data_IF_738406625302
#
_entry.id   IF_738406625302
#
_cell.length_a   1.000
_cell.length_b   1.000
_cell.length_c   1.000
_cell.angle_alpha   90.00
_cell.angle_beta   90.00
_cell.angle_gamma   90.00
#
_symmetry.space_group_name_H-M   'P 1'
#
loop_
_entity.id
_entity.type
_entity.pdbx_description
1 polymer ?
#
# COMPACT_ATOMS: atom_id res chain seq x y z
N UNK A 1 6.38 0.88 -25.45
CA UNK A 1 5.65 2.56 -25.22
C UNK A 1 5.65 2.99 -23.92
N UNK A 2 6.69 3.77 -23.70
CA UNK A 2 6.53 4.77 -22.10
C UNK A 2 5.72 5.48 -22.18
N UNK A 3 4.69 5.08 -21.44
CA UNK A 3 3.40 4.98 -20.59
C UNK A 3 3.98 7.12 -20.26
N UNK A 4 3.53 7.94 -20.68
CA UNK A 4 4.04 9.70 -19.84
C UNK A 4 3.15 9.97 -18.44
N UNK A 5 4.58 9.22 -17.51
CA UNK A 5 4.29 9.42 -16.01
C UNK A 5 4.10 11.37 -15.87
N UNK A 6 4.13 12.09 -16.53
CA UNK A 6 3.91 13.21 -16.09
C UNK A 6 2.56 13.29 -16.07
N UNK A 7 1.82 12.38 -16.46
CA UNK A 7 0.24 12.52 -16.65
C UNK A 7 -0.52 11.92 -15.18
N UNK A 8 0.24 10.79 -14.26
CA UNK A 8 -0.32 10.33 -13.13
C UNK A 8 0.74 10.53 -11.85
N UNK A 9 1.55 12.06 -12.13
CA UNK A 9 2.52 13.01 -11.07
C UNK A 9 1.74 12.71 -9.52
N UNK A 10 0.97 13.17 -9.89
CA UNK A 10 -0.01 13.58 -8.33
C UNK A 10 -0.28 11.83 -7.61
N UNK A 11 -0.60 11.06 -8.22
CA UNK A 11 -1.18 10.16 -8.20
C UNK A 11 0.03 8.74 -7.82
N UNK A 12 1.02 9.14 -8.00
CA UNK A 12 2.41 8.78 -7.97
C UNK A 12 2.89 8.93 -6.95
N UNK A 13 2.68 10.16 -6.45
CA UNK A 13 3.35 11.02 -5.21
C UNK A 13 2.38 10.73 -4.13
N UNK A 14 0.88 10.56 -4.31
CA UNK A 14 0.07 10.28 -3.09
C UNK A 14 0.69 8.95 -2.30
N UNK A 15 0.87 8.19 -3.52
CA UNK A 15 1.16 6.42 -2.79
C UNK A 15 2.32 6.44 -2.05
N UNK A 16 3.49 7.59 -2.35
CA UNK A 16 4.61 7.67 -1.86
C UNK A 16 4.12 8.34 -0.69
N UNK A 17 4.10 9.42 -0.23
CA UNK A 17 2.86 9.82 1.44
C UNK A 17 2.44 8.78 1.99
N UNK A 18 1.77 7.86 1.36
CA UNK A 18 0.72 7.00 1.75
C UNK A 18 2.17 5.64 2.66
N UNK A 19 2.74 5.19 1.64
CA UNK A 19 3.62 4.59 2.21
C UNK A 19 4.45 4.95 3.07
N UNK A 20 4.91 6.32 3.04
CA UNK A 20 5.54 7.01 4.22
C UNK A 20 4.78 6.94 5.82
N UNK A 21 3.63 7.50 5.49
CA UNK A 21 2.57 7.38 6.70
C UNK A 21 2.45 5.64 7.26
N UNK A 22 2.51 4.68 6.56
CA UNK A 22 2.09 3.59 6.89
C UNK A 22 3.15 3.11 8.11
N UNK A 23 4.19 3.40 6.91
CA UNK A 23 5.90 2.96 7.93
C UNK A 23 5.73 3.81 8.83
N UNK A 24 5.69 5.03 9.13
CA UNK A 24 5.63 5.89 10.17
C UNK A 24 5.32 5.33 11.30
N UNK A 25 3.46 5.07 10.80
CA UNK A 25 2.53 4.38 12.01
C UNK A 25 2.92 2.40 12.46
N UNK A 26 3.48 1.82 11.37
CA UNK A 26 4.44 0.70 11.47
C UNK A 26 5.67 0.73 12.95
N UNK A 27 5.94 2.05 12.58
CA UNK A 27 7.62 1.84 13.13
C UNK A 27 7.07 2.03 14.82
N UNK A 28 5.94 3.22 14.84
CA UNK A 28 5.62 4.10 16.15
C UNK A 28 4.33 4.26 16.02
N UNK A 29 3.42 3.65 17.39
CA UNK A 29 2.09 3.91 16.84
C UNK A 29 1.56 5.60 16.95
N UNK A 30 1.27 5.72 15.85
CA UNK A 30 1.00 7.22 15.42
C UNK A 30 -0.67 7.57 15.55
N UNK A 31 -1.01 8.82 15.93
CA UNK A 31 -2.59 9.25 15.93
C UNK A 31 -2.87 9.20 14.21
N UNK A 32 -4.23 8.88 13.98
CA UNK A 32 -4.72 8.78 12.43
C UNK A 32 -4.56 10.13 12.10
N UNK A 33 -5.23 11.04 13.03
CA UNK A 33 -5.52 12.45 12.96
C UNK A 33 -3.99 13.49 12.95
N UNK A 34 -3.26 13.03 13.50
CA UNK A 34 -2.35 13.71 13.19
C UNK A 34 -1.69 13.14 12.28
N UNK A 35 -0.94 12.01 11.73
CA UNK A 35 -0.79 11.85 10.51
C UNK A 35 -1.41 12.54 9.36
N UNK A 36 -2.89 12.31 9.37
CA UNK A 36 -3.09 13.05 8.27
C UNK A 36 -2.77 14.63 8.36
N UNK A 37 -2.87 14.88 9.87
CA UNK A 37 -2.47 16.66 9.54
C UNK A 37 -1.00 16.85 9.05
N UNK A 38 -0.02 15.98 9.73
CA UNK A 38 1.55 16.25 9.58
C UNK A 38 1.15 16.17 7.93
N UNK A 39 1.34 14.76 6.86
CA UNK A 39 1.33 14.68 5.94
C UNK A 39 0.95 16.12 4.93
N UNK A 40 -0.28 16.34 5.29
CA UNK A 40 -1.11 17.46 4.69
C UNK A 40 -0.14 18.89 4.65
N UNK A 41 0.06 18.99 5.70
CA UNK A 41 0.77 20.45 6.12
C UNK A 41 1.89 20.65 5.55
N UNK A 42 2.94 18.88 5.61
CA UNK A 42 4.17 19.06 4.96
C UNK A 42 4.22 18.78 2.90
N UNK A 43 2.72 19.29 2.45
CA UNK A 43 2.46 18.89 0.61
C UNK A 43 1.86 20.07 0.48
N UNK A 44 1.10 19.52 -0.61
CA UNK A 44 -0.05 20.41 -1.99
C UNK A 44 -0.60 19.97 -2.03
N UNK A 45 -2.07 20.32 -2.03
CA UNK A 45 -3.12 19.42 -2.99
C UNK A 45 -2.61 19.63 -4.75
N UNK A 46 -1.67 20.48 -5.44
CA UNK A 46 -0.79 19.85 -6.79
C UNK A 46 -0.23 19.32 -6.79
N UNK A 47 0.40 18.57 -5.42
CA UNK A 47 1.73 17.17 -5.29
C UNK A 47 0.88 16.53 -5.48
N UNK A 48 0.12 16.32 -4.09
CA UNK A 48 -0.61 14.95 -3.91
C UNK A 48 -1.82 15.06 -4.07
N UNK A 49 -3.06 14.25 -4.40
CA UNK A 49 -4.51 14.10 -3.66
C UNK A 49 -4.81 14.35 -2.09
N UNK A 50 -5.31 15.13 -1.45
CA UNK A 50 -5.58 14.97 -0.50
C UNK A 50 -6.75 13.96 -0.01
N UNK A 51 -7.37 13.94 -0.82
CA UNK A 51 -8.94 13.27 -0.70
C UNK A 51 -8.53 12.02 -0.49
N UNK A 52 -8.00 11.43 -1.79
CA UNK A 52 -7.57 10.26 -1.84
C UNK A 52 -6.36 9.59 -0.71
N UNK A 53 -5.19 10.10 -0.52
CA UNK A 53 -4.64 10.43 0.95
C UNK A 53 -5.14 10.05 2.15
N UNK A 54 -6.51 10.97 2.38
CA UNK A 54 -6.56 11.31 3.86
C UNK A 54 -8.21 9.84 3.18
N UNK A 55 -8.62 9.55 2.71
CA UNK A 55 -9.42 8.17 2.50
C UNK A 55 -8.50 7.26 2.70
N UNK A 56 -7.73 6.79 2.11
CA UNK A 56 -6.82 5.53 2.15
C UNK A 56 -6.03 5.64 3.43
N UNK A 57 -5.74 6.24 4.07
CA UNK A 57 -5.17 6.41 4.93
C UNK A 57 -6.14 5.90 6.41
N UNK A 58 -7.20 5.97 6.36
CA UNK A 58 -8.76 6.01 6.82
C UNK A 58 -8.77 4.21 7.05
N UNK A 59 -9.23 4.17 5.42
CA UNK A 59 -9.25 2.54 4.96
C UNK A 59 -8.14 2.01 5.78
N UNK A 60 -6.74 2.09 6.15
CA UNK A 60 -5.75 1.79 6.38
C UNK A 60 -5.73 1.58 8.21
N UNK A 61 -6.45 2.07 9.09
CA UNK A 61 -6.31 2.03 9.98
C UNK A 61 -7.72 1.28 10.41
N UNK A 62 -8.52 1.53 10.21
CA UNK A 62 -9.93 0.66 10.21
C UNK A 62 -9.24 -1.04 9.99
N UNK A 63 -8.85 -1.23 8.91
CA UNK A 63 -8.35 -2.64 8.67
C UNK A 63 -6.82 -2.62 9.21
N UNK A 64 -5.92 -2.08 10.37
CA UNK A 64 -5.02 -2.45 10.72
C UNK A 64 -4.64 -4.07 11.48
N UNK A 65 -5.33 -4.31 12.31
CA UNK A 65 -5.81 -5.74 13.03
C UNK A 65 -5.69 -6.63 11.78
N UNK A 66 -6.49 -6.58 10.86
CA UNK A 66 -6.47 -7.36 9.51
C UNK A 66 -5.24 -7.73 8.73
N UNK A 67 -4.79 -6.36 8.40
CA UNK A 67 -3.21 -6.34 7.61
C UNK A 67 -2.31 -7.22 8.50
N UNK A 68 -2.00 -6.56 10.14
CA UNK A 68 -1.44 -7.08 10.48
C UNK A 68 -1.15 -9.03 10.48
N UNK A 69 -2.37 -9.56 10.71
CA UNK A 69 -2.70 -11.07 10.46
C UNK A 69 -2.85 -11.61 9.46
N UNK A 70 -2.25 -10.72 8.28
CA UNK A 70 -2.54 -11.00 6.94
C UNK A 70 -0.28 -11.26 7.20
N UNK A 71 0.18 -10.05 7.07
CA UNK A 71 1.30 -10.00 6.89
C UNK A 71 2.38 -10.50 8.04
N UNK A 72 1.60 -11.23 9.17
CA UNK A 72 1.57 -11.89 10.26
C UNK A 72 2.50 -13.36 9.13
N UNK A 73 1.11 -13.49 8.65
CA UNK A 73 0.97 -15.13 8.18
C UNK A 73 2.29 -15.24 7.50
N UNK A 74 2.43 -14.16 6.40
CA UNK A 74 4.00 -14.11 5.83
C UNK A 74 5.04 -14.22 5.94
N UNK A 75 5.05 -13.41 7.36
CA UNK A 75 6.72 -14.16 8.19
C UNK A 75 7.04 -15.12 8.71
N UNK A 76 5.97 -16.13 8.86
CA UNK A 76 5.54 -17.19 9.71
C UNK A 76 6.35 -18.32 8.29
N UNK A 77 6.53 -17.87 6.94
CA UNK A 77 6.44 -18.90 5.78
C UNK A 77 7.98 -19.36 5.71
N UNK A 78 9.15 -18.76 6.62
CA UNK A 78 10.46 -19.11 6.74
C UNK A 78 10.93 -18.04 6.04
N UNK A 79 12.24 -18.06 7.11
CA UNK A 79 13.71 -17.42 6.72
C UNK A 79 14.18 -15.91 6.25
N UNK A 80 12.70 -15.28 5.78
CA UNK A 80 12.60 -13.41 5.05
C UNK A 80 11.97 -12.95 6.26
N UNK A 81 13.14 -12.01 7.05
CA UNK A 81 12.76 -11.36 7.97
C UNK A 81 12.27 -9.94 6.92
N UNK A 82 10.62 -9.55 6.86
CA UNK A 82 9.75 -8.93 6.12
C UNK A 82 9.88 -7.50 6.80
N UNK A 83 10.75 -6.14 6.34
CA UNK A 83 11.07 -5.04 6.36
C UNK A 83 9.59 -4.17 6.59
N UNK A 84 10.19 -3.68 7.34
CA UNK A 84 8.55 -2.63 7.78
C UNK A 84 8.22 -1.61 6.63
N UNK A 85 8.81 -1.02 5.52
CA UNK A 85 9.02 -0.70 4.75
C UNK A 85 8.24 -1.35 3.69
N UNK A 86 8.42 -3.12 3.50
CA UNK A 86 7.75 -3.84 3.45
C UNK A 86 6.09 -4.04 3.24
N UNK A 87 6.52 -3.99 4.15
CA UNK A 87 4.88 -4.50 4.93
C UNK A 87 4.22 -3.15 4.47
N UNK A 88 4.88 -2.04 5.13
CA UNK A 88 3.87 -0.45 4.56
C UNK A 88 3.48 -0.66 3.08
N UNK A 89 4.22 -1.46 2.11
CA UNK A 89 3.82 -1.30 0.37
C UNK A 89 3.17 -1.97 0.43
N UNK A 90 2.63 -3.42 1.19
CA UNK A 90 1.62 -4.74 0.79
C UNK A 90 0.41 -4.07 1.68
N UNK A 91 0.84 -3.20 3.05
CA UNK A 91 -0.52 -2.93 3.53
C UNK A 91 -1.31 -1.65 2.49
N UNK A 92 -0.67 -1.03 1.76
CA UNK A 92 -1.41 -0.03 0.28
C UNK A 92 -2.23 -0.58 -0.28
N UNK A 93 -0.98 -1.75 -1.07
CA UNK A 93 -1.75 -2.49 -2.32
C UNK A 93 -2.39 -3.68 -1.83
N UNK A 94 -3.04 -4.24 -0.78
CA UNK A 94 -4.01 -4.89 -0.04
C UNK A 94 -5.61 -3.98 -0.34
N UNK A 95 -4.92 -3.01 0.74
CA UNK A 95 -6.26 -1.93 0.88
C UNK A 95 -6.80 -1.87 -0.60
N UNK A 96 -5.84 -0.74 -1.78
CA UNK A 96 -5.72 -0.48 -3.04
C UNK A 96 -6.86 -1.43 -3.70
N UNK A 97 -6.18 -2.65 -3.97
CA UNK A 97 -7.22 -3.64 -4.24
C UNK A 97 -8.51 -4.19 -3.36
N UNK A 98 -8.88 -4.48 -2.38
CA UNK A 98 -10.22 -4.46 -1.53
C UNK A 98 -10.81 -2.88 -2.16
N UNK A 99 -10.34 -1.72 -2.29
CA UNK A 99 -11.16 -0.98 -2.91
C UNK A 99 -11.24 -1.31 -3.85
N UNK A 100 -10.83 -1.87 -4.83
CA UNK A 100 -11.55 -2.27 -6.50
C UNK A 100 -11.63 -0.75 -7.15
N UNK A 101 -11.02 0.16 -6.94
CA UNK A 101 -11.11 1.15 -7.73
C UNK A 101 -10.25 1.14 -9.16
N UNK A 102 -9.41 0.08 -8.97
CA UNK A 102 -8.18 0.11 -10.27
C UNK A 102 -8.05 -1.59 -10.52
N UNK A 103 -7.85 -1.59 -11.33
CA UNK A 103 -7.22 -3.15 -12.14
C UNK A 103 -6.02 -3.66 -10.94
N UNK A 104 -6.19 -4.77 -10.21
CA UNK A 104 -5.66 -5.41 -9.86
C UNK A 104 -3.57 -5.58 -9.97
N UNK A 105 -3.44 -5.87 -11.93
CA UNK A 105 -2.27 -5.65 -12.26
C UNK A 105 -1.64 -4.33 -12.42
N UNK A 106 -2.07 -3.09 -11.96
CA UNK A 106 -1.91 -1.45 -11.75
C UNK A 106 -1.75 -1.23 -10.43
N UNK A 107 -2.27 -1.56 -9.41
CA UNK A 107 -1.76 -1.85 -8.24
C UNK A 107 -0.86 -2.41 -8.01
N UNK A 108 -0.68 -4.14 -8.53
CA UNK A 108 0.67 -4.51 -8.50
C UNK A 108 1.60 -3.78 -9.02
N UNK A 109 2.22 -3.09 -10.24
CA UNK A 109 2.82 -2.46 -10.70
C UNK A 109 3.12 -1.22 -10.01
N UNK A 110 2.55 -0.50 -9.48
CA UNK A 110 2.82 0.81 -8.29
C UNK A 110 3.57 -0.07 -6.89
N UNK A 111 2.72 -1.23 -6.40
CA UNK A 111 3.45 -1.75 -5.65
C UNK A 111 4.97 -2.21 -5.85
N UNK A 112 4.74 -2.45 -7.00
CA UNK A 112 6.78 -2.92 -7.72
C UNK A 112 7.41 -1.89 -7.70
N UNK A 113 6.77 -0.50 -7.93
CA UNK A 113 7.54 0.79 -8.38
C UNK A 113 8.27 1.30 -6.78
N UNK A 114 6.99 1.07 -5.73
CA UNK A 114 7.09 1.34 -4.68
C UNK A 114 8.65 1.23 -4.07
N UNK A 115 8.17 -0.68 -4.20
CA UNK A 115 9.17 -1.07 -3.39
C UNK A 115 10.71 -0.96 -3.80
N UNK A 116 10.81 -0.96 -5.46
CA UNK A 116 12.08 -0.52 -6.22
C UNK A 116 12.54 1.33 -6.15
N UNK A 117 11.64 2.13 -5.00
CA UNK A 117 12.06 3.43 -4.82
C UNK A 117 12.43 3.08 -3.41
N UNK A 118 12.15 2.72 -2.25
CA UNK A 118 11.95 2.83 -0.73
C UNK A 118 12.34 1.93 -0.59
N UNK A 119 12.34 0.19 -0.85
CA UNK A 119 13.34 -1.21 -0.30
C UNK A 119 14.76 -1.45 -0.59
N UNK A 120 14.75 -2.62 -0.29
CA UNK A 120 15.75 -3.02 -0.94
C UNK A 120 15.76 -3.38 -2.44
N UNK A 121 16.75 -3.61 -3.20
CA UNK A 121 16.97 -3.94 -4.67
C UNK A 121 15.91 -4.74 -5.13
N UNK A 122 16.08 -6.61 -4.38
CA UNK A 122 15.58 -7.17 -4.46
C UNK A 122 13.94 -7.43 -3.80
N UNK A 123 13.59 -6.60 -2.81
CA UNK A 123 12.09 -6.66 -1.86
C UNK A 123 10.95 -6.74 -3.64
N UNK A 124 10.81 -6.29 -4.10
CA UNK A 124 10.19 -5.96 -5.31
C UNK A 124 9.94 -7.39 -5.70
N UNK A 125 10.57 -8.29 -5.99
CA UNK A 125 10.08 -9.87 -6.58
C UNK A 125 9.27 -10.66 -5.19
N UNK A 126 9.54 -9.87 -4.19
CA UNK A 126 8.92 -10.14 -2.44
C UNK A 126 7.34 -10.39 -2.57
N UNK A 127 7.54 -8.68 -2.60
CA UNK A 127 5.90 -8.37 -2.77
C UNK A 127 5.05 -8.38 -4.06
N UNK A 128 5.92 -8.42 -5.52
CA UNK A 128 5.05 -9.40 -6.28
C UNK A 128 4.33 -10.51 -5.64
N UNK A 129 5.54 -11.28 -5.07
CA UNK A 129 5.04 -12.90 -5.09
C UNK A 129 3.85 -12.85 -4.10
N UNK A 130 3.87 -12.45 -3.03
CA UNK A 130 3.14 -12.39 -1.85
C UNK A 130 1.99 -11.62 -2.19
N UNK A 131 1.74 -10.48 -2.69
CA UNK A 131 0.18 -10.16 -3.59
C UNK A 131 -0.43 -10.91 -4.23
N UNK A 132 0.07 -11.29 -5.20
CA UNK A 132 -0.59 -12.33 -6.00
C UNK A 132 -0.75 -13.46 -5.30
N UNK A 133 -0.17 -14.30 -4.40
CA UNK A 133 -0.35 -15.26 -3.68
C UNK A 133 -1.70 -14.81 -2.34
N UNK A 134 -1.84 -13.72 -2.11
CA UNK A 134 -3.11 -13.67 -1.74
C UNK A 134 -4.28 -12.63 -2.49
N UNK A 135 -4.16 -12.62 -3.45
CA UNK A 135 -5.00 -12.64 -4.37
C UNK A 135 -6.01 -14.15 -4.44
N UNK A 136 -4.77 -14.75 -5.18
CA UNK A 136 -5.34 -15.68 -5.37
C UNK A 136 -6.27 -16.82 -4.30
N UNK A 137 -5.74 -16.87 -3.06
CA UNK A 137 -6.22 -17.04 -1.90
C UNK A 137 -7.43 -16.58 -1.33
N UNK A 138 -7.81 -14.89 -1.37
CA UNK A 138 -8.90 -14.11 -1.60
C UNK A 138 -9.57 -14.20 -2.67
N UNK A 139 -9.68 -14.85 -4.15
CA UNK A 139 -10.34 -14.78 -4.74
C UNK A 139 -11.73 -14.94 -4.58
N UNK A 140 -12.29 -15.84 -3.77
CA UNK A 140 -13.37 -16.68 -2.95
C UNK A 140 -14.22 -15.52 -2.75
N UNK A 141 -13.66 -14.30 -1.76
CA UNK A 141 -14.43 -13.75 -0.99
C UNK A 141 -15.13 -12.70 -1.57
N UNK A 142 -14.42 -12.36 -3.28
CA UNK A 142 -14.78 -11.50 -3.83
C UNK A 142 -15.76 -11.82 -5.00
N UNK A 143 -16.04 -13.32 -5.25
CA UNK A 143 -17.58 -13.47 -6.03
C UNK A 143 -19.02 -13.24 -5.19
N UNK A 144 -18.37 -13.77 -3.86
CA UNK A 144 -19.77 -13.22 -3.39
C UNK A 144 -20.44 -11.80 -3.08
N UNK A 145 -19.63 -11.05 -3.31
CA UNK A 145 -19.94 -10.00 -3.49
C UNK A 145 -20.81 -9.28 -4.76
N UNK A 146 -20.23 -10.15 -5.59
CA UNK A 146 -21.18 -9.83 -7.11
C UNK A 146 -21.73 -10.62 -7.40
N UNK A 147 -22.41 -11.30 -6.85
CA UNK A 147 -23.83 -12.49 -7.03
C UNK A 147 -24.83 -11.95 -6.21
#
# INVERSE_FOLDING_TARGET
MSKNLGKFKQELQTRECLVQAIFQYLFHESNLHFLIDQFLKENTPKKISFDYFKQRLENIFEQSDDLKKITGAFKSDKDENLEIIDEAILWLGIVEIRANELDHPIVIDECIRLAKKFSNPNSYKFINAKLDEWLKTNQADWLKKNS
#
